data_IF_848906786908
#
_entry.id   IF_848906786908
#
_cell.length_a   1.000
_cell.length_b   1.000
_cell.length_c   1.000
_cell.angle_alpha   90.00
_cell.angle_beta   90.00
_cell.angle_gamma   90.00
#
_symmetry.space_group_name_H-M   'P 1'
#
loop_
_entity.id
_entity.type
_entity.pdbx_description
1 polymer ?
#
# COMPACT_ATOMS: atom_id res chain seq x y z
N UNK A 1 -8.87 -19.91 -10.80
CA UNK A 1 -8.72 -20.89 -11.64
C UNK A 1 -7.56 -21.28 -11.26
N UNK A 2 -7.64 -23.25 -11.48
CA UNK A 2 -6.60 -23.84 -11.51
C UNK A 2 -5.35 -23.47 -12.46
N UNK A 3 -4.46 -22.88 -12.56
CA UNK A 3 -3.61 -22.70 -13.42
C UNK A 3 -2.91 -23.35 -14.47
N UNK A 4 -3.17 -24.66 -14.50
CA UNK A 4 -3.33 -25.68 -15.33
C UNK A 4 -4.40 -26.39 -15.73
N UNK A 5 -5.45 -25.72 -15.46
CA UNK A 5 -6.83 -26.20 -15.63
C UNK A 5 -7.58 -25.75 -16.69
N UNK A 6 -9.25 -26.15 -17.07
CA UNK A 6 -9.60 -25.64 -18.14
C UNK A 6 -10.72 -24.51 -17.23
N UNK A 7 -11.93 -24.11 -18.53
CA UNK A 7 -12.75 -23.11 -17.94
C UNK A 7 -13.41 -24.07 -16.81
N UNK A 8 -13.73 -25.36 -17.23
CA UNK A 8 -14.88 -26.01 -16.09
C UNK A 8 -14.56 -26.19 -15.02
N UNK A 9 -12.98 -26.41 -14.97
CA UNK A 9 -11.94 -26.22 -13.77
C UNK A 9 -12.18 -24.78 -12.86
N UNK A 10 -13.01 -23.60 -13.41
CA UNK A 10 -13.33 -22.31 -12.54
C UNK A 10 -14.22 -22.90 -10.96
N UNK A 11 -13.87 -22.58 -10.08
CA UNK A 11 -14.37 -22.25 -8.98
C UNK A 11 -14.90 -20.70 -8.68
N UNK A 12 -16.18 -20.74 -8.48
CA UNK A 12 -16.50 -19.22 -8.34
C UNK A 12 -16.99 -19.44 -6.75
N UNK A 13 -17.09 -18.35 -6.13
CA UNK A 13 -17.45 -18.04 -4.54
C UNK A 13 -18.26 -16.39 -4.61
N UNK A 14 -18.98 -16.24 -3.69
CA UNK A 14 -19.51 -15.57 -3.42
C UNK A 14 -19.19 -14.49 -2.25
N UNK A 15 -19.61 -13.26 -2.54
CA UNK A 15 -19.08 -12.51 -0.95
C UNK A 15 -19.75 -11.22 -1.30
N UNK A 16 -19.85 -10.84 0.29
CA UNK A 16 -20.55 -8.89 0.33
C UNK A 16 -19.78 -8.72 -0.94
N UNK A 17 -21.16 -7.41 -0.96
CA UNK A 17 -20.44 -5.99 -2.30
C UNK A 17 -19.19 -5.28 -1.45
N UNK A 18 -17.89 -5.21 -2.12
CA UNK A 18 -16.92 -4.24 -1.28
C UNK A 18 -16.38 -3.75 -2.96
N UNK A 19 -15.14 -3.09 -2.81
CA UNK A 19 -14.75 -1.89 -3.94
C UNK A 19 -13.19 -2.38 -3.40
N UNK A 20 -12.16 -2.73 -4.25
CA UNK A 20 -10.98 -3.34 -4.11
C UNK A 20 -10.37 -2.76 -4.97
N UNK A 21 -9.18 -1.82 -5.32
CA UNK A 21 -7.75 -1.92 -6.27
C UNK A 21 -7.05 -2.79 -6.34
N UNK A 22 -6.49 -2.96 -5.53
CA UNK A 22 -4.99 -3.87 -5.25
C UNK A 22 -4.71 -4.97 -4.29
N UNK A 23 -4.47 -5.81 -4.59
CA UNK A 23 -4.27 -7.32 -3.81
C UNK A 23 -2.90 -7.27 -3.17
N UNK A 24 -2.39 -7.26 -2.03
CA UNK A 24 -1.20 -7.71 -1.69
C UNK A 24 -0.86 -8.76 -1.71
N UNK A 25 -1.26 -10.09 -1.57
CA UNK A 25 -0.87 -11.60 -2.13
C UNK A 25 -1.83 -12.29 -2.23
N UNK A 26 -1.86 -13.54 -2.99
CA UNK A 26 -2.46 -14.55 -2.46
C UNK A 26 -1.44 -15.90 -2.73
N UNK A 27 -2.10 -16.83 -1.99
CA UNK A 27 -1.51 -18.20 -1.34
C UNK A 27 -2.47 -19.22 -1.16
N UNK A 28 -1.63 -20.56 -0.93
CA UNK A 28 -2.62 -22.02 -0.79
C UNK A 28 -1.85 -22.12 0.69
N UNK A 29 -2.79 -22.48 1.38
CA UNK A 29 -3.02 -22.83 3.12
C UNK A 29 -3.75 -24.29 2.85
N UNK A 30 -3.54 -25.70 3.02
CA UNK A 30 -4.11 -26.52 2.68
C UNK A 30 -5.11 -26.83 2.11
N UNK A 31 -6.41 -26.85 2.51
CA UNK A 31 -7.77 -26.44 1.21
C UNK A 31 -8.20 -25.31 0.59
N UNK A 32 -7.62 -24.56 1.58
CA UNK A 32 -8.14 -22.72 1.05
C UNK A 32 -6.79 -22.33 0.44
N UNK A 33 -7.58 -21.24 -0.56
CA UNK A 33 -6.80 -20.56 -1.00
C UNK A 33 -7.10 -18.76 -0.09
N UNK A 34 -5.73 -18.38 -0.22
CA UNK A 34 -5.69 -17.04 0.78
C UNK A 34 -5.51 -16.05 0.05
N UNK A 35 -6.60 -14.64 0.33
CA UNK A 35 -6.29 -13.93 -0.67
C UNK A 35 -6.34 -12.62 0.24
N UNK A 36 -5.65 -11.54 0.16
CA UNK A 36 -5.15 -10.62 0.76
C UNK A 36 -5.20 -9.07 0.04
N UNK A 37 -6.09 -8.48 0.07
CA UNK A 37 -5.99 -7.12 -0.13
C UNK A 37 -6.37 -5.87 0.27
N UNK A 38 -6.57 -4.60 -0.29
CA UNK A 38 -6.89 -3.83 0.29
C UNK A 38 -8.66 -3.15 0.00
N UNK A 39 -9.27 -3.61 0.65
CA UNK A 39 -10.55 -3.25 0.47
C UNK A 39 -11.58 -1.99 1.33
N UNK A 40 -12.42 -1.37 1.28
CA UNK A 40 -13.11 -0.64 1.45
C UNK A 40 -14.65 -0.87 1.34
N UNK A 41 -15.47 -0.57 2.07
CA UNK A 41 -16.84 -1.08 2.46
C UNK A 41 -17.80 -0.56 1.35
N UNK A 42 -17.19 0.75 0.44
CA UNK A 42 -17.83 1.58 -0.36
C UNK A 42 -17.08 1.87 -1.66
N UNK A 43 -18.05 2.67 -2.80
CA UNK A 43 -16.64 2.68 -3.80
C UNK A 43 -15.97 4.03 -3.86
N UNK A 44 -14.66 4.16 -4.17
CA UNK A 44 -13.89 5.57 -3.79
C UNK A 44 -14.00 6.29 -5.46
N UNK A 45 -14.40 5.52 -6.20
CA UNK A 45 -14.88 5.85 -7.78
C UNK A 45 -16.32 6.24 -7.81
N UNK A 46 -16.42 7.63 -7.81
CA UNK A 46 -17.72 8.39 -8.44
C UNK A 46 -18.26 7.20 -9.44
N UNK A 47 -19.00 6.54 -9.19
CA UNK A 47 -20.14 5.90 -10.45
C UNK A 47 -21.04 7.46 -10.85
N UNK A 48 -21.78 7.05 -12.41
CA UNK A 48 -22.07 8.14 -13.19
C UNK A 48 -23.26 9.05 -12.44
N UNK A 49 -23.59 8.12 -11.14
CA UNK A 49 -25.33 8.49 -9.90
C UNK A 49 -24.86 9.14 -8.91
N UNK A 50 -23.81 9.34 -8.09
CA UNK A 50 -23.21 9.29 -6.99
C UNK A 50 -24.09 10.92 -6.85
N UNK A 51 -24.71 10.94 -5.78
CA UNK A 51 -25.74 12.47 -5.05
C UNK A 51 -24.25 13.11 -4.86
N UNK A 52 -23.88 14.56 -5.50
CA UNK A 52 -22.91 15.36 -5.18
C UNK A 52 -23.03 15.37 -2.80
N UNK A 53 -23.91 14.91 -2.20
CA UNK A 53 -24.15 15.53 -1.11
C UNK A 53 -23.25 13.98 -0.44
N UNK A 54 -23.11 12.73 -1.42
CA UNK A 54 -22.86 11.67 -0.62
C UNK A 54 -21.07 11.83 -0.18
N UNK A 55 -20.52 12.72 -1.10
CA UNK A 55 -18.87 12.40 -1.43
C UNK A 55 -18.58 13.83 -0.50
N UNK A 56 -19.42 14.77 -0.08
CA UNK A 56 -18.47 15.70 0.14
C UNK A 56 -19.02 15.83 1.89
N UNK A 57 -17.75 15.74 2.76
CA UNK A 57 -17.41 16.06 4.04
C UNK A 57 -18.93 16.97 4.28
N UNK A 58 -19.36 16.90 5.34
CA UNK A 58 -20.44 17.94 5.41
C UNK A 58 -19.90 19.22 5.56
N UNK A 59 -20.03 20.08 4.89
CA UNK A 59 -20.02 22.06 5.32
C UNK A 59 -20.36 22.25 6.38
N UNK A 60 -18.77 22.37 6.96
CA UNK A 60 -19.12 22.69 8.28
C UNK A 60 -19.14 24.26 8.09
N UNK A 61 -20.50 24.89 8.91
CA UNK A 61 -20.43 26.77 9.00
C UNK A 61 -19.38 26.21 9.90
N UNK A 62 -18.22 27.63 10.05
CA UNK A 62 -17.54 28.24 11.34
C UNK A 62 -18.69 28.50 12.53
N UNK A 63 -18.88 27.42 13.50
CA UNK A 63 -18.94 28.49 14.59
C UNK A 63 -17.62 29.04 15.45
N UNK A 64 -17.52 30.38 16.43
CA UNK A 64 -16.67 30.99 16.95
C UNK A 64 -15.65 30.91 17.80
N UNK A 65 -15.84 29.56 18.37
CA UNK A 65 -14.97 28.52 19.73
C UNK A 65 -14.20 27.66 19.22
N UNK A 66 -13.19 28.37 19.12
CA UNK A 66 -11.82 27.40 18.40
C UNK A 66 -11.41 26.17 18.95
N UNK A 67 -12.31 25.42 19.44
CA UNK A 67 -12.52 23.46 19.34
C UNK A 67 -12.45 22.96 17.82
N UNK A 68 -11.02 22.36 17.60
CA UNK A 68 -11.34 21.64 16.36
C UNK A 68 -12.39 20.67 17.01
N UNK A 69 -13.05 19.96 15.83
CA UNK A 69 -13.87 19.32 15.99
C UNK A 69 -12.90 17.76 15.05
N UNK A 70 -12.98 17.24 15.48
CA UNK A 70 -12.22 15.90 14.51
C UNK A 70 -13.81 15.39 14.39
N UNK A 71 -14.04 15.23 12.78
CA UNK A 71 -15.31 15.55 12.09
C UNK A 71 -15.04 13.91 11.32
N UNK A 72 -15.79 13.42 11.46
CA UNK A 72 -15.77 11.61 11.05
C UNK A 72 -15.40 11.67 9.87
N UNK A 73 -14.07 10.72 9.26
CA UNK A 73 -14.31 10.65 8.30
C UNK A 73 -14.86 9.23 8.02
N UNK A 74 -15.55 9.60 6.74
CA UNK A 74 -16.55 7.86 6.32
C UNK A 74 -15.40 7.10 6.44
N UNK A 75 -15.48 6.15 7.24
CA UNK A 75 -14.44 4.99 7.22
C UNK A 75 -14.98 4.23 6.44
N UNK A 76 -16.25 4.37 5.66
CA UNK A 76 -16.59 2.99 4.98
C UNK A 76 -15.91 3.30 3.64
N UNK A 77 -15.38 4.46 3.26
CA UNK A 77 -14.23 4.60 2.17
C UNK A 77 -12.65 4.20 2.22
N UNK A 78 -12.46 4.38 3.51
CA UNK A 78 -11.09 3.83 4.41
C UNK A 78 -11.04 2.09 3.32
N UNK A 79 -9.65 2.27 2.36
CA UNK A 79 -9.67 1.24 1.91
C UNK A 79 -8.19 0.49 2.96
N UNK A 80 -8.65 -0.73 3.65
CA UNK A 80 -7.72 -1.56 5.04
C UNK A 80 -7.43 -2.92 4.47
N UNK A 81 -6.58 -3.18 5.17
CA UNK A 81 -6.18 -4.58 4.55
C UNK A 81 -6.89 -5.90 5.10
N UNK A 82 -7.84 -6.34 4.37
CA UNK A 82 -9.03 -7.59 4.29
C UNK A 82 -8.14 -9.16 4.05
N UNK A 83 -8.43 -9.74 4.71
CA UNK A 83 -8.17 -11.59 4.63
C UNK A 83 -9.68 -12.33 4.11
N UNK A 84 -9.40 -12.47 2.81
CA UNK A 84 -10.43 -14.14 2.83
C UNK A 84 -10.00 -15.09 2.46
N UNK A 85 -10.56 -15.93 2.66
CA UNK A 85 -10.44 -17.70 2.92
C UNK A 85 -11.36 -18.17 1.91
N UNK A 86 -10.75 -18.94 1.09
CA UNK A 86 -11.77 -19.84 0.06
C UNK A 86 -11.23 -20.92 0.31
N UNK A 87 -12.20 -21.85 1.55
CA UNK A 87 -12.31 -23.13 1.10
C UNK A 87 -12.63 -24.02 -0.27
N UNK A 88 -11.52 -24.27 -0.50
CA UNK A 88 -11.79 -25.50 -2.15
C UNK A 88 -12.81 -26.97 -1.86
N UNK A 89 -12.77 -27.11 -0.31
CA UNK A 89 -13.28 -28.37 -0.61
C UNK A 89 -15.16 -28.22 -0.18
N UNK A 90 -15.08 -27.36 1.20
CA UNK A 90 -16.49 -27.12 1.47
C UNK A 90 -17.18 -26.08 0.41
N UNK A 91 -16.51 -24.83 -0.43
CA UNK A 91 -16.99 -24.28 -0.93
C UNK A 91 -17.21 -22.60 -0.20
N UNK A 92 -16.74 -22.86 0.94
CA UNK A 92 -17.18 -21.41 1.73
C UNK A 92 -16.59 -20.74 1.55
N UNK A 93 -16.58 -19.31 2.02
CA UNK A 93 -15.79 -18.39 2.25
C UNK A 93 -16.01 -17.47 3.84
N UNK A 94 -14.76 -17.54 4.38
CA UNK A 94 -14.83 -16.40 5.38
C UNK A 94 -13.66 -15.28 5.07
N UNK A 95 -14.14 -14.28 5.79
CA UNK A 95 -13.28 -13.24 5.95
C UNK A 95 -12.95 -11.85 7.19
N UNK A 96 -12.06 -11.27 7.14
CA UNK A 96 -11.68 -10.48 7.99
C UNK A 96 -10.67 -9.39 7.26
N UNK A 97 -11.45 -8.30 8.64
CA UNK A 97 -10.01 -7.05 8.68
C UNK A 97 -9.02 -7.20 9.31
N UNK A 98 -7.68 -7.29 9.14
CA UNK A 98 -6.25 -7.27 9.54
C UNK A 98 -6.08 -6.14 10.61
N UNK A 99 -6.33 -4.94 9.27
CA UNK A 99 -5.82 -3.75 9.92
C UNK A 99 -7.15 -3.05 10.85
N UNK A 100 -6.58 -1.68 11.25
CA UNK A 100 -7.82 -1.19 11.78
C UNK A 100 -8.39 0.09 11.04
N UNK A 101 -8.91 0.73 11.66
CA UNK A 101 -9.20 2.38 11.06
C UNK A 101 -7.97 3.55 11.25
N UNK A 102 -7.35 3.28 11.99
CA UNK A 102 -6.34 4.42 12.20
C UNK A 102 -5.76 5.00 11.02
N UNK A 103 -4.83 4.49 9.84
CA UNK A 103 -4.90 5.03 8.69
C UNK A 103 -5.78 4.07 7.61
N UNK A 104 -6.03 4.85 6.07
CA UNK A 104 -6.42 4.43 4.74
C UNK A 104 -5.25 3.69 4.12
N UNK A 105 -5.09 2.64 3.41
CA UNK A 105 -4.21 2.41 3.06
C UNK A 105 -4.50 2.02 1.34
N UNK A 106 -3.20 2.21 0.42
CA UNK A 106 -3.50 1.66 -0.96
C UNK A 106 -1.75 1.37 -1.23
N UNK A 107 -1.52 1.24 -2.61
CA UNK A 107 -0.48 0.58 -3.36
C UNK A 107 0.21 -0.02 -2.13
N UNK A 108 -0.39 -1.74 -1.88
CA UNK A 108 0.87 -2.92 -1.87
C UNK A 108 1.58 -3.02 -2.21
N UNK A 109 2.86 -3.59 -1.68
CA UNK A 109 4.03 -4.11 -2.03
C UNK A 109 4.20 -5.11 -0.99
N UNK A 110 5.07 -6.39 -1.44
CA UNK A 110 5.33 -7.51 -0.51
C UNK A 110 7.27 -7.55 -1.14
N UNK A 111 7.77 -7.89 -0.43
CA UNK A 111 9.34 -8.46 -1.10
C UNK A 111 8.74 -9.54 -2.20
N UNK A 112 9.13 -9.61 -3.38
CA UNK A 112 8.42 -10.50 -4.53
C UNK A 112 8.93 -11.86 -4.83
N UNK A 113 9.96 -12.05 -3.77
CA UNK A 113 10.20 -13.31 -3.68
C UNK A 113 9.19 -14.20 -3.28
N UNK A 114 8.17 -13.49 -2.36
CA UNK A 114 7.48 -14.02 -1.75
C UNK A 114 5.83 -14.15 -2.29
N UNK A 115 5.49 -13.10 -3.90
CA UNK A 115 4.73 -13.68 -4.56
C UNK A 115 4.15 -14.93 -4.62
N UNK A 116 2.64 -15.17 -4.52
CA UNK A 116 2.23 -16.52 -4.69
C UNK A 116 2.40 -17.28 -3.38
N UNK A 117 3.01 -17.30 -2.25
CA UNK A 117 3.67 -17.62 -1.31
C UNK A 117 3.36 -17.14 0.19
N UNK A 118 2.73 -17.70 1.45
CA UNK A 118 3.18 -17.28 2.45
C UNK A 118 4.19 -16.07 2.58
N UNK A 119 3.70 -14.72 3.18
CA UNK A 119 4.25 -14.02 3.53
C UNK A 119 4.23 -13.51 4.88
N UNK A 120 5.00 -12.80 5.59
CA UNK A 120 5.35 -12.32 7.36
C UNK A 120 4.67 -10.96 7.10
N UNK A 121 5.29 -10.01 5.77
CA UNK A 121 5.24 -8.68 5.69
C UNK A 121 4.66 -8.44 4.46
N UNK A 122 4.07 -7.61 5.15
CA UNK A 122 3.45 -6.31 3.24
C UNK A 122 3.75 -4.87 4.22
N UNK A 123 3.66 -3.94 3.12
CA UNK A 123 3.82 -2.30 2.71
C UNK A 123 2.64 -1.89 2.40
N UNK A 124 2.66 -0.70 2.18
CA UNK A 124 1.41 0.15 1.56
C UNK A 124 1.49 1.45 1.47
N UNK A 125 1.22 2.29 0.98
CA UNK A 125 1.06 4.12 1.06
C UNK A 125 0.23 4.33 1.78
N UNK A 126 0.17 5.16 2.66
CA UNK A 126 -1.14 5.74 3.76
C UNK A 126 -1.70 7.06 2.79
N UNK A 127 -2.98 7.01 2.70
CA UNK A 127 -3.65 7.87 1.77
C UNK A 127 -3.72 9.13 3.09
N UNK A 128 -3.12 10.11 2.62
CA UNK A 128 -3.20 11.30 3.01
C UNK A 128 -5.20 12.06 2.84
N UNK A 129 -5.59 12.25 4.37
CA UNK A 129 -6.94 12.51 3.93
C UNK A 129 -7.31 13.88 3.73
N UNK A 130 -6.38 14.72 4.30
CA UNK A 130 -6.06 16.25 5.38
C UNK A 130 -5.59 16.65 3.71
N UNK A 131 -5.49 16.67 2.66
CA UNK A 131 -5.17 17.75 1.73
C UNK A 131 -6.16 18.14 0.82
N UNK A 132 -6.47 19.26 1.70
CA UNK A 132 -7.25 20.31 0.90
C UNK A 132 -6.84 21.04 -0.09
N UNK A 133 -7.94 20.75 -1.65
CA UNK A 133 -7.13 21.17 -3.12
C UNK A 133 -6.70 22.84 -2.68
N UNK A 134 -5.68 23.53 -3.16
CA UNK A 134 -5.64 24.68 -3.20
C UNK A 134 -5.75 24.94 -4.90
N UNK A 135 -6.60 23.96 -5.30
CA UNK A 135 -7.95 24.49 -6.85
C UNK A 135 -8.80 24.20 -6.72
N UNK A 136 -9.47 25.12 -7.19
CA UNK A 136 -11.21 24.92 -7.61
C UNK A 136 -11.81 23.98 -8.51
N UNK A 137 -10.64 22.98 -8.11
CA UNK A 137 -10.86 21.49 -9.30
C UNK A 137 -11.49 20.65 -8.73
N UNK A 138 -12.87 20.37 -8.92
CA UNK A 138 -13.73 19.14 -8.14
C UNK A 138 -12.85 17.65 -8.06
N UNK A 139 -12.04 17.45 -8.53
CA UNK A 139 -11.09 16.27 -8.57
C UNK A 139 -10.36 15.91 -7.68
N UNK A 140 -10.41 15.24 -6.51
CA UNK A 140 -9.56 15.15 -4.94
C UNK A 140 -8.81 13.78 -6.02
N UNK A 141 -7.71 13.36 -6.46
CA UNK A 141 -6.57 12.31 -6.42
C UNK A 141 -6.32 12.51 -5.38
N UNK A 142 -6.14 11.58 -4.71
CA UNK A 142 -5.70 10.85 -3.13
C UNK A 142 -4.02 10.58 -3.74
N UNK A 143 -3.75 11.42 -2.37
CA UNK A 143 -2.23 11.76 -2.51
C UNK A 143 -1.84 11.12 -0.98
N UNK A 144 -0.19 10.52 -1.08
CA UNK A 144 -0.19 9.91 -0.23
C UNK A 144 1.34 10.38 0.74
N UNK A 145 0.75 10.49 2.15
CA UNK A 145 1.64 11.20 3.32
C UNK A 145 2.51 10.00 4.23
N UNK A 146 2.61 8.74 3.40
CA UNK A 146 3.54 8.29 4.76
C UNK A 146 3.37 6.64 3.82
N UNK A 147 4.31 5.23 4.40
CA UNK A 147 4.00 4.39 4.20
C UNK A 147 3.96 3.45 5.77
N UNK A 148 3.04 2.04 5.56
CA UNK A 148 2.88 1.25 6.71
C UNK A 148 3.53 0.06 6.47
N UNK A 149 4.45 -0.47 7.32
CA UNK A 149 4.70 -1.63 7.26
C UNK A 149 3.27 -2.63 8.21
N UNK A 150 3.40 -3.49 7.24
CA UNK A 150 2.09 -4.76 8.03
C UNK A 150 2.79 -6.08 8.63
N UNK A 151 3.13 -6.31 9.54
CA UNK A 151 3.75 -7.22 10.23
C UNK A 151 2.17 -9.02 10.43
N UNK A 152 2.60 -8.99 9.22
CA UNK A 152 1.31 -10.03 9.42
C UNK A 152 1.91 -11.51 10.70
N UNK A 153 2.97 -11.79 10.82
CA UNK A 153 3.64 -12.97 11.60
C UNK A 153 3.00 -12.65 12.97
N UNK A 154 2.77 -11.90 13.40
CA UNK A 154 2.92 -11.67 14.85
C UNK A 154 1.16 -12.21 15.04
N UNK A 155 0.28 -12.89 14.26
CA UNK A 155 -0.84 -13.39 15.10
C UNK A 155 -0.69 -15.07 14.92
N UNK A 156 0.17 -15.86 14.65
CA UNK A 156 1.16 -17.05 14.69
C UNK A 156 0.98 -17.49 16.51
N UNK A 157 1.14 -16.44 17.57
CA UNK A 157 1.73 -16.79 18.14
C UNK A 157 0.73 -16.40 19.44
N UNK A 158 -0.43 -16.06 19.02
CA UNK A 158 -1.23 -15.75 20.18
C UNK A 158 -2.48 -16.50 20.05
N UNK A 159 -3.45 -17.10 21.37
CA UNK A 159 -4.51 -17.79 21.41
C UNK A 159 -5.22 -16.51 20.94
N UNK A 160 -5.98 -16.90 19.80
CA UNK A 160 -6.60 -15.48 19.60
C UNK A 160 -8.28 -15.04 20.02
N UNK A 161 -7.92 -14.05 20.24
CA UNK A 161 -9.03 -12.81 20.71
C UNK A 161 -9.98 -12.25 19.11
N UNK A 162 -10.88 -12.15 19.22
CA UNK A 162 -11.86 -11.55 18.13
C UNK A 162 -11.37 -10.18 17.78
N UNK A 163 -10.45 -9.83 18.54
CA UNK A 163 -9.68 -8.07 18.08
C UNK A 163 -8.42 -7.88 17.88
N UNK A 164 -7.79 -9.14 17.43
CA UNK A 164 -6.44 -9.44 17.07
C UNK A 164 -5.96 -8.96 15.73
N UNK A 165 -5.86 -7.49 15.21
CA UNK A 165 -4.99 -7.05 14.71
C UNK A 165 -3.61 -6.76 14.58
N UNK A 166 -3.07 -6.68 13.13
CA UNK A 166 -1.79 -6.52 12.83
C UNK A 166 -1.28 -5.97 13.52
N UNK A 167 -0.02 -5.51 14.23
CA UNK A 167 1.26 -4.58 14.27
C UNK A 167 1.32 -3.66 12.98
N UNK A 168 1.31 -2.93 13.42
CA UNK A 168 1.87 -1.73 11.61
C UNK A 168 2.73 -0.58 12.59
N UNK A 169 4.01 -0.60 11.70
CA UNK A 169 4.98 0.06 11.73
C UNK A 169 4.75 1.72 10.75
N UNK A 170 4.56 2.66 11.13
CA UNK A 170 4.36 4.11 10.53
C UNK A 170 5.54 4.76 10.47
N UNK A 171 5.52 5.47 8.81
CA UNK A 171 6.83 6.14 8.53
C UNK A 171 5.84 7.44 7.58
N UNK A 172 6.05 8.09 8.51
CA UNK A 172 5.11 9.57 8.11
C UNK A 172 6.10 10.55 7.22
N UNK A 173 5.95 11.40 6.56
CA UNK A 173 6.54 12.36 5.49
C UNK A 173 6.55 13.51 6.20
N UNK A 174 6.81 14.30 5.95
CA UNK A 174 7.03 16.11 6.41
C UNK A 174 5.67 16.51 5.45
N UNK A 175 5.18 17.75 6.37
CA UNK A 175 4.28 18.71 5.65
C UNK A 175 4.17 18.56 4.39
N UNK A 176 3.23 18.87 3.53
CA UNK A 176 3.43 19.08 1.93
C UNK A 176 4.65 17.72 1.05
N UNK A 177 5.05 16.75 2.07
CA UNK A 177 5.93 15.63 1.12
C UNK A 177 4.98 14.61 0.75
N UNK A 178 5.02 13.85 -0.51
CA UNK A 178 3.60 13.13 -0.83
C UNK A 178 4.21 12.13 -1.95
N UNK A 179 4.29 10.65 -1.29
CA UNK A 179 4.86 9.56 -2.12
C UNK A 179 3.88 8.93 -3.61
N UNK A 180 4.42 7.81 -4.33
CA UNK A 180 4.36 7.84 -5.32
C UNK A 180 5.62 6.38 -5.93
N UNK A 181 4.99 5.47 -6.56
CA UNK A 181 5.54 4.44 -7.20
C UNK A 181 6.51 3.75 -6.31
N UNK A 182 6.39 3.72 -4.78
CA UNK A 182 7.13 3.20 -4.15
C UNK A 182 7.25 1.22 -4.70
N UNK A 183 8.55 0.86 -4.38
CA UNK A 183 8.58 -0.21 -4.26
C UNK A 183 9.99 -1.22 -3.37
N UNK A 184 9.13 -2.61 -2.64
CA UNK A 184 9.97 -3.21 -2.15
C UNK A 184 11.51 -3.62 -2.78
N UNK A 185 12.85 -3.53 -2.28
CA UNK A 185 13.95 -3.61 -2.87
C UNK A 185 14.74 -4.72 -1.53
N UNK A 186 14.83 -6.27 -2.25
CA UNK A 186 15.74 -6.85 -1.35
C UNK A 186 16.95 -6.91 -1.35
N UNK A 187 17.65 -6.90 -0.27
CA UNK A 187 18.82 -6.57 0.10
C UNK A 187 19.39 -8.57 -0.09
N UNK A 188 20.87 -8.12 -0.74
CA UNK A 188 21.70 -8.90 -1.54
C UNK A 188 21.89 -9.96 -0.58
N UNK A 189 21.86 -11.05 -0.44
CA UNK A 189 22.22 -12.04 0.46
C UNK A 189 21.69 -11.59 1.71
N UNK A 190 19.95 -11.17 1.94
CA UNK A 190 19.40 -10.71 2.98
C UNK A 190 18.93 -12.44 3.47
N UNK A 191 18.82 -12.54 4.45
CA UNK A 191 18.32 -13.95 5.38
C UNK A 191 16.97 -13.76 5.81
N UNK A 192 16.16 -12.46 6.18
CA UNK A 192 14.51 -12.35 6.50
C UNK A 192 14.02 -11.71 5.13
N UNK A 193 12.70 -11.94 5.15
CA UNK A 193 12.10 -11.66 4.40
C UNK A 193 11.71 -10.22 4.11
N UNK A 194 12.27 -9.27 5.57
CA UNK A 194 11.73 -7.73 5.42
C UNK A 194 13.65 -7.24 5.43
N UNK A 195 14.86 -8.41 4.86
CA UNK A 195 16.11 -7.48 5.12
C UNK A 195 15.52 -6.61 3.29
N UNK A 196 15.23 -5.68 3.41
CA UNK A 196 15.21 -4.82 2.43
C UNK A 196 15.30 -3.24 2.45
N UNK A 197 14.77 -2.36 1.82
CA UNK A 197 14.47 -1.38 1.54
C UNK A 197 13.16 -1.00 0.88
N UNK A 198 12.66 -0.20 1.22
CA UNK A 198 10.98 0.77 0.68
C UNK A 198 11.83 1.55 -0.39
N UNK A 199 11.87 1.66 -1.37
CA UNK A 199 12.44 2.71 -2.46
C UNK A 199 10.82 2.96 -3.17
N UNK A 200 11.05 5.05 -3.07
CA UNK A 200 9.43 5.37 -3.46
C UNK A 200 9.76 7.24 -3.99
N UNK A 201 9.61 7.46 -4.72
CA UNK A 201 9.70 9.12 -5.10
C UNK A 201 8.67 10.16 -3.95
N UNK A 202 9.15 11.26 -3.37
CA UNK A 202 9.08 11.74 -3.07
C UNK A 202 8.67 13.57 -3.17
N UNK A 203 7.31 14.00 -3.58
CA UNK A 203 7.52 15.37 -4.20
C UNK A 203 7.02 16.04 -2.80
N UNK A 204 7.86 17.52 -2.86
CA UNK A 204 7.66 18.41 -1.74
C UNK A 204 6.78 19.40 -2.49
N UNK A 205 5.60 19.70 -2.30
CA UNK A 205 5.14 20.92 -2.66
C UNK A 205 4.99 21.81 -2.49
N UNK A 206 5.28 22.07 -1.39
CA UNK A 206 5.62 23.85 -0.90
C UNK A 206 7.14 24.16 -1.74
N UNK A 207 7.98 23.08 -1.71
CA UNK A 207 9.28 23.56 -2.59
C UNK A 207 9.64 23.12 -3.87
N UNK A 208 8.21 22.49 -4.78
CA UNK A 208 8.47 22.21 -5.80
C UNK A 208 9.49 21.17 -6.41
N UNK A 209 10.15 20.48 -4.93
CA UNK A 209 11.57 19.64 -5.34
C UNK A 209 10.53 17.87 -5.31
N UNK A 210 11.39 17.06 -6.42
CA UNK A 210 11.28 15.81 -5.54
C UNK A 210 12.63 14.44 -5.37
N UNK A 211 12.25 14.04 -4.38
CA UNK A 211 13.37 12.97 -4.06
C UNK A 211 12.79 11.76 -4.54
N UNK A 212 14.19 11.09 -4.17
CA UNK A 212 14.07 9.38 -4.09
C UNK A 212 14.02 9.37 -2.52
N UNK A 213 13.10 8.39 -1.93
CA UNK A 213 13.64 8.25 -0.44
C UNK A 213 13.88 6.64 -0.47
N UNK A 214 15.16 6.30 0.69
CA UNK A 214 15.39 4.79 0.60
C UNK A 214 15.08 4.64 2.08
N UNK A 215 14.22 4.03 2.54
CA UNK A 215 13.84 3.89 4.10
C UNK A 215 14.32 2.16 4.21
N UNK A 216 14.89 1.89 5.26
CA UNK A 216 15.22 0.54 5.70
C UNK A 216 13.89 0.30 6.56
N UNK A 217 13.25 -1.40 6.01
CA UNK A 217 12.58 -1.87 6.54
C UNK A 217 12.54 -2.40 7.84
N UNK A 218 13.56 -2.54 8.34
CA UNK A 218 14.20 -3.48 9.40
C UNK A 218 13.53 -1.74 10.81
N UNK A 219 14.01 -0.59 10.54
CA UNK A 219 14.18 0.79 11.16
C UNK A 219 13.12 1.24 10.45
N UNK A 220 11.78 0.99 10.29
CA UNK A 220 11.17 1.89 9.16
C UNK A 220 10.13 2.86 9.74
N UNK A 221 10.39 3.20 11.11
CA UNK A 221 9.60 4.33 11.48
C UNK A 221 10.95 5.16 11.98
N UNK A 222 11.91 5.03 11.69
CA UNK A 222 12.97 6.00 11.44
C UNK A 222 13.42 6.92 10.44
N UNK A 223 14.46 7.64 10.22
CA UNK A 223 14.55 8.85 9.56
C UNK A 223 14.88 7.70 8.15
N UNK A 224 14.86 8.44 6.55
CA UNK A 224 15.41 7.65 5.78
C UNK A 224 16.87 7.40 5.78
N UNK A 225 17.11 6.02 5.22
CA UNK A 225 18.85 6.00 5.40
C UNK A 225 19.60 6.93 4.29
N UNK A 226 18.47 7.26 3.15
CA UNK A 226 19.46 7.82 1.81
C UNK A 226 17.86 8.83 1.61
N UNK A 227 18.12 9.84 0.81
CA UNK A 227 17.41 10.82 0.45
C UNK A 227 18.29 11.52 -1.10
N UNK A 228 17.50 11.06 -1.99
CA UNK A 228 18.37 11.79 -3.05
C UNK A 228 17.52 12.76 -4.33
N UNK A 229 18.10 14.08 -3.96
CA UNK A 229 17.71 14.88 -4.65
C UNK A 229 17.56 15.11 -6.17
N UNK A 230 16.00 15.02 -6.88
CA UNK A 230 16.40 15.10 -8.56
C UNK A 230 16.20 16.22 -9.04
N UNK A 231 17.32 16.44 -10.30
CA UNK A 231 16.99 17.73 -10.52
C UNK A 231 16.10 18.33 -11.74
N UNK A 232 14.96 17.62 -11.52
CA UNK A 232 13.69 18.01 -11.66
C UNK A 232 12.63 17.55 -11.21
N UNK A 233 11.39 17.58 -11.72
CA UNK A 233 9.89 17.38 -10.43
C UNK A 233 9.60 15.73 -11.35
N UNK A 234 9.37 14.98 -10.15
CA UNK A 234 8.46 13.47 -10.72
C UNK A 234 7.16 13.94 -10.52
N UNK A 235 6.38 14.10 -11.55
CA UNK A 235 4.57 13.76 -11.52
C UNK A 235 4.39 12.60 -10.06
N UNK A 236 3.40 12.70 -9.63
CA UNK A 236 2.10 12.06 -9.26
C UNK A 236 2.24 10.39 -10.38
N UNK A 237 2.53 9.35 -10.41
CA UNK A 237 2.90 8.26 -10.86
C UNK A 237 1.91 6.97 -10.14
N UNK A 238 1.73 5.58 -11.08
CA UNK A 238 0.88 5.22 -9.94
C UNK A 238 1.75 3.64 -9.36
N UNK A 239 2.42 3.08 -10.52
CA UNK A 239 2.91 1.84 -10.17
C UNK A 239 4.58 1.81 -10.29
N UNK A 240 5.15 1.30 -9.78
CA UNK A 240 6.84 1.55 -9.18
C UNK A 240 7.58 -0.16 -9.61
N UNK A 241 8.25 -0.19 -9.90
CA UNK A 241 9.09 -1.78 -10.30
C UNK A 241 10.03 -1.39 -10.01
N UNK A 242 11.13 -1.98 -8.85
CA UNK A 242 12.70 -2.56 -8.91
C UNK A 242 12.85 -3.79 -9.89
N UNK A 243 14.19 -3.32 -10.67
CA UNK A 243 14.89 -4.06 -11.48
C UNK A 243 16.16 -4.19 -11.06
N UNK A 244 16.51 -5.43 -10.68
CA UNK A 244 18.00 -5.70 -10.49
C UNK A 244 18.86 -6.23 -11.49
N UNK A 245 20.02 -5.25 -11.78
CA UNK A 245 20.56 -5.32 -13.56
C UNK A 245 21.61 -6.60 -12.82
N UNK A 246 21.43 -8.10 -13.45
CA UNK A 246 22.44 -8.80 -13.39
C UNK A 246 23.39 -8.85 -14.85
N UNK A 247 24.15 -7.86 -14.75
CA UNK A 247 24.97 -7.93 -15.80
C UNK A 247 26.06 -9.45 -15.36
N UNK A 248 25.81 -10.16 -15.90
CA UNK A 248 27.07 -11.65 -16.25
C UNK A 248 27.39 -11.17 -17.26
N UNK A 249 28.54 -10.44 -18.01
CA UNK A 249 29.04 -10.53 -19.23
C UNK A 249 29.63 -9.50 -19.29
N UNK A 250 31.29 -9.69 -18.77
CA UNK A 250 32.48 -8.95 -19.30
C UNK A 250 32.29 -7.21 -19.66
N UNK A 251 33.21 -6.57 -18.32
CA UNK A 251 35.05 -6.08 -18.97
C UNK A 251 34.93 -5.01 -17.63
N UNK A 252 36.03 -5.06 -16.69
CA UNK A 252 36.83 -4.53 -16.21
C UNK A 252 36.75 -3.04 -16.76
N UNK A 253 36.06 -2.04 -15.73
CA UNK A 253 36.96 -0.51 -15.02
C UNK A 253 36.44 -0.01 -14.06
N UNK A 254 36.84 0.68 -13.46
CA UNK A 254 37.01 1.24 -12.26
C UNK A 254 36.09 1.72 -11.51
N UNK A 255 35.92 1.75 -10.06
CA UNK A 255 35.03 2.20 -9.06
C UNK A 255 34.85 3.20 -8.86
N UNK A 256 33.42 3.56 -9.47
CA UNK A 256 32.61 4.16 -9.67
C UNK A 256 30.94 3.60 -8.65
N UNK A 257 30.85 4.19 -7.71
CA UNK A 257 29.56 3.63 -7.24
C UNK A 257 28.41 4.70 -7.86
N UNK A 258 28.08 4.08 -9.26
CA UNK A 258 26.74 3.99 -9.84
C UNK A 258 25.87 3.20 -9.52
N UNK A 259 24.71 3.68 -8.94
CA UNK A 259 23.04 3.53 -9.02
C UNK A 259 22.55 3.87 -10.11
N UNK A 260 23.50 2.76 -11.26
CA UNK A 260 22.59 2.72 -12.07
C UNK A 260 21.15 1.41 -12.13
N UNK A 261 20.24 2.37 -13.03
CA UNK A 261 19.53 1.43 -13.09
C UNK A 261 18.15 1.52 -11.78
N UNK A 262 17.05 2.58 -11.79
CA UNK A 262 15.46 2.34 -11.67
C UNK A 262 15.03 2.42 -13.13
N UNK A 263 14.30 1.50 -13.16
CA UNK A 263 13.26 1.67 -14.49
C UNK A 263 12.00 1.83 -13.94
N UNK A 264 11.19 2.96 -14.26
CA UNK A 264 10.02 3.04 -13.80
C UNK A 264 9.17 3.22 -15.39
N UNK A 265 8.08 2.04 -15.06
CA UNK A 265 7.10 1.81 -16.31
C UNK A 265 5.90 3.14 -16.06
N UNK A 266 5.61 3.89 -16.70
CA UNK A 266 4.54 4.77 -16.60
C UNK A 266 3.58 4.33 -17.09
#
# INVERSE_FOLDING_TARGET
>A
MPRYGDAESVMWFDVEPFCMFHLINCFEEGDEVVVQGLRSADSVIPGPRLNKQEILPERSELKKDGKAMKQGINEKLFSRLFEWRLNLKTKTVSGEYLTGTECSLEFPMINNHYTGVRHSYGYAQIVDSLTRSASSSEKVLPKYGGFAKLCLEERENTETSAEDLIKMEIHRLSEDEFCSGASFVPRVGGSHEDDGWIISFVHNERTNTSQVHIIDTQKFEGAPVAKITLPQRVPYGFHGTFVHNNIHGHVNTRSEKKLDNLKFIY
#
